data_IF_771249495175
#
_entry.id   IF_771249495175
#
_cell.length_a   1.000
_cell.length_b   1.000
_cell.length_c   1.000
_cell.angle_alpha   90.00
_cell.angle_beta   90.00
_cell.angle_gamma   90.00
#
_symmetry.space_group_name_H-M   'P 1'
#
loop_
_entity.id
_entity.type
_entity.pdbx_description
1 polymer ?
#
# COMPACT_ATOMS: atom_id res chain seq x y z
N UNK A 1 -12.63 -4.23 -26.49
CA UNK A 1 -12.58 -4.82 -25.10
C UNK A 1 -12.05 -3.23 -24.32
N UNK A 2 -12.76 -3.04 -23.57
CA UNK A 2 -12.32 -2.13 -22.40
C UNK A 2 -11.38 -2.68 -21.55
N UNK A 3 -10.45 -2.08 -21.16
CA UNK A 3 -9.45 -2.29 -20.23
C UNK A 3 -9.97 -2.34 -19.30
N UNK A 4 -10.53 -3.08 -18.21
CA UNK A 4 -10.56 -3.00 -16.52
C UNK A 4 -9.81 -2.21 -15.83
N UNK A 5 -10.08 -0.73 -15.67
CA UNK A 5 -8.94 0.08 -15.17
C UNK A 5 -8.35 -0.62 -14.04
N UNK A 6 -7.10 -0.27 -13.92
CA UNK A 6 -6.08 -0.81 -12.33
C UNK A 6 -6.73 -0.66 -11.37
N UNK A 7 -6.42 -1.62 -10.24
CA UNK A 7 -6.18 -0.96 -8.81
C UNK A 7 -4.86 -0.46 -8.63
N UNK A 8 -4.85 0.63 -7.91
CA UNK A 8 -3.28 0.88 -7.22
C UNK A 8 -3.54 0.87 -6.10
N UNK A 9 -2.54 0.20 -5.39
CA UNK A 9 -2.00 0.40 -3.98
C UNK A 9 -0.84 1.35 -3.60
N UNK A 10 -0.91 1.78 -2.78
CA UNK A 10 0.14 3.39 -2.97
C UNK A 10 0.03 3.02 -0.96
N UNK A 11 1.78 2.70 -0.80
CA UNK A 11 2.21 2.18 0.49
C UNK A 11 2.92 3.39 0.42
N UNK A 12 2.91 4.65 1.78
CA UNK A 12 3.28 5.65 2.11
C UNK A 12 4.96 5.62 2.56
N UNK A 13 5.63 6.26 3.07
CA UNK A 13 6.77 5.85 3.82
C UNK A 13 6.99 5.41 5.19
N UNK A 14 7.76 5.56 6.20
CA UNK A 14 7.77 5.12 7.56
C UNK A 14 7.61 6.30 7.86
N UNK A 15 6.64 6.47 9.80
CA UNK A 15 6.52 7.30 10.07
C UNK A 15 4.93 7.97 9.33
N UNK A 16 5.14 7.93 7.73
CA UNK A 16 3.85 8.92 6.69
C UNK A 16 2.56 8.13 7.13
N UNK A 17 1.58 9.12 6.93
CA UNK A 17 0.31 8.42 6.88
C UNK A 17 -0.48 8.27 5.36
N UNK A 18 -1.83 7.68 4.69
CA UNK A 18 -1.84 7.56 3.66
C UNK A 18 -2.04 9.16 2.95
N UNK A 19 -2.36 10.04 4.15
CA UNK A 19 -2.68 11.65 3.76
C UNK A 19 -1.58 12.65 2.89
N UNK A 20 -0.59 11.89 3.52
CA UNK A 20 0.78 12.05 3.55
C UNK A 20 0.70 11.93 1.87
N UNK A 21 0.53 11.44 0.92
CA UNK A 21 0.47 10.86 -0.35
C UNK A 21 -0.93 11.46 -0.90
N UNK A 22 -1.83 12.45 -0.16
CA UNK A 22 -3.10 13.18 -0.85
C UNK A 22 -3.33 13.58 -2.69
N UNK A 23 -1.87 14.17 -3.14
CA UNK A 23 -2.32 14.65 -4.36
C UNK A 23 -1.44 13.39 -4.94
N UNK A 24 -1.07 12.45 -5.26
CA UNK A 24 -1.06 11.07 -5.67
C UNK A 24 -2.22 10.55 -6.20
N UNK A 25 -3.09 10.69 -4.79
CA UNK A 25 -4.05 9.77 -4.93
C UNK A 25 -5.36 10.41 -5.11
N UNK A 26 -5.32 11.61 -5.02
CA UNK A 26 -6.25 12.26 -5.97
C UNK A 26 -6.19 12.40 -7.02
N UNK A 27 -5.20 12.50 -7.57
CA UNK A 27 -4.97 12.41 -8.81
C UNK A 27 -4.84 11.27 -9.51
N UNK A 28 -4.59 10.00 -9.03
CA UNK A 28 -5.07 8.98 -9.42
C UNK A 28 -6.51 8.35 -9.67
N UNK A 29 -7.22 8.66 -8.96
CA UNK A 29 -8.73 9.01 -8.52
C UNK A 29 -9.44 9.22 -9.84
N UNK A 30 -9.01 10.65 -10.08
CA UNK A 30 -9.35 11.69 -11.33
C UNK A 30 -9.13 10.74 -11.94
N UNK A 31 -7.94 10.44 -12.73
CA UNK A 31 -7.87 9.50 -13.68
C UNK A 31 -8.86 8.04 -14.20
N UNK A 32 -9.28 7.95 -12.42
CA UNK A 32 -10.24 6.78 -12.53
C UNK A 32 -9.81 5.49 -12.02
N UNK A 33 -8.33 5.48 -11.26
CA UNK A 33 -7.79 4.56 -10.90
C UNK A 33 -8.64 4.17 -9.68
N UNK A 34 -8.84 2.79 -9.25
CA UNK A 34 -9.09 2.40 -7.94
C UNK A 34 -8.01 2.91 -7.09
N UNK A 35 -8.05 3.39 -5.92
CA UNK A 35 -6.89 4.04 -5.29
C UNK A 35 -6.86 3.48 -3.93
N UNK A 36 -6.01 2.16 -3.74
CA UNK A 36 -6.02 1.67 -1.92
C UNK A 36 -4.33 2.30 -0.83
N UNK A 37 -4.95 2.66 0.08
CA UNK A 37 -3.92 3.30 0.38
C UNK A 37 -3.70 2.88 2.01
N UNK A 38 -4.05 1.92 2.29
CA UNK A 38 -3.81 1.40 3.69
C UNK A 38 -2.72 2.09 4.65
N UNK A 39 -3.17 2.65 5.89
CA UNK A 39 -2.18 2.95 6.71
C UNK A 39 -1.36 1.73 7.30
N UNK A 40 -0.66 2.00 7.56
CA UNK A 40 0.84 1.02 8.48
C UNK A 40 1.15 1.21 9.84
N UNK A 41 1.23 0.63 10.69
CA UNK A 41 2.05 0.26 11.77
C UNK A 41 3.92 1.73 11.54
N UNK A 42 3.74 1.41 12.81
CA UNK A 42 5.51 2.78 12.80
C UNK A 42 4.79 3.57 12.44
N UNK A 43 3.59 4.27 12.60
CA UNK A 43 3.41 6.16 12.36
C UNK A 43 4.58 6.34 14.49
N UNK A 44 5.34 7.29 14.05
CA UNK A 44 6.04 8.27 15.23
C UNK A 44 5.11 8.46 16.54
N UNK A 45 4.59 7.45 16.77
CA UNK A 45 3.44 7.59 17.96
C UNK A 45 3.53 6.30 19.25
N UNK A 46 4.21 4.97 18.20
CA UNK A 46 4.04 3.91 19.45
C UNK A 46 5.72 4.04 19.44
N UNK A 47 6.38 4.80 21.27
CA UNK A 47 7.15 4.38 21.59
C UNK A 47 7.35 3.45 22.15
N UNK A 48 6.88 1.84 21.84
CA UNK A 48 7.23 0.92 22.16
C UNK A 48 7.65 0.05 21.04
N UNK A 49 9.21 -0.36 21.39
CA UNK A 49 10.45 -0.91 21.36
C UNK A 49 10.27 -2.48 21.04
N UNK A 50 8.99 -2.86 21.19
CA UNK A 50 8.65 -4.19 21.24
C UNK A 50 8.11 -4.64 19.49
N UNK A 51 7.62 -3.39 19.10
CA UNK A 51 6.68 -3.58 18.24
C UNK A 51 8.04 -3.13 16.76
N UNK A 52 9.15 -3.00 16.99
CA UNK A 52 10.33 -2.76 15.95
C UNK A 52 10.69 -3.97 15.24
N UNK A 53 10.49 -5.49 15.61
CA UNK A 53 10.87 -6.51 15.44
C UNK A 53 9.77 -7.53 14.42
N UNK A 54 8.49 -7.00 14.48
CA UNK A 54 7.50 -7.44 13.23
C UNK A 54 6.99 -6.43 12.35
N UNK A 55 7.22 -5.18 12.91
CA UNK A 55 6.59 -3.77 11.62
C UNK A 55 6.77 -4.25 9.67
N UNK A 56 7.61 -5.15 9.42
CA UNK A 56 8.22 -5.51 8.21
C UNK A 56 6.97 -6.44 7.66
N UNK A 57 7.32 -7.56 8.28
CA UNK A 57 6.08 -9.35 7.98
C UNK A 57 4.39 -8.57 8.25
N UNK A 58 4.37 -7.37 9.07
CA UNK A 58 3.02 -7.03 9.29
C UNK A 58 2.44 -6.21 8.34
N UNK A 59 3.33 -4.97 7.70
CA UNK A 59 3.52 -4.57 6.33
C UNK A 59 3.24 -5.04 5.24
N UNK A 60 4.00 -6.04 4.92
CA UNK A 60 4.05 -7.13 3.91
C UNK A 60 3.01 -7.86 3.63
N UNK A 61 2.04 -8.40 4.78
CA UNK A 61 0.63 -8.80 5.23
C UNK A 61 -0.47 -7.94 4.53
N UNK A 62 -0.26 -6.60 5.02
CA UNK A 62 -1.60 -5.41 4.88
C UNK A 62 -1.13 -5.50 3.14
N UNK A 63 -0.36 -5.45 2.57
CA UNK A 63 0.22 -4.85 0.99
C UNK A 63 -0.81 -6.17 0.70
N UNK A 64 -0.66 -7.25 0.81
CA UNK A 64 -1.77 -8.71 0.02
C UNK A 64 -2.87 -8.24 0.11
N UNK A 65 -3.25 -8.22 1.67
CA UNK A 65 -4.30 -8.14 2.14
C UNK A 65 -5.54 -7.57 1.55
N UNK A 66 -4.73 -6.33 1.47
CA UNK A 66 -5.69 -4.93 0.81
C UNK A 66 -5.88 -4.75 -0.45
N UNK A 67 -5.31 -5.68 -1.68
CA UNK A 67 -6.09 -5.38 -2.91
C UNK A 67 -6.85 -7.06 -3.14
N UNK A 68 -6.73 -8.09 -2.04
CA UNK A 68 -7.14 -9.09 -2.18
C UNK A 68 -8.54 -9.38 -2.76
N UNK A 69 -9.88 -8.43 -2.46
CA UNK A 69 -10.99 -8.72 -2.97
C UNK A 69 -11.15 -8.10 -4.56
N UNK A 70 -9.84 -7.18 -4.86
CA UNK A 70 -9.94 -7.06 -6.60
C UNK A 70 -9.43 -7.94 -7.06
N UNK A 71 -8.27 -8.57 -6.87
CA UNK A 71 -7.71 -10.05 -7.10
C UNK A 71 -8.61 -10.72 -7.00
N UNK A 72 -9.49 -11.21 -6.67
CA UNK A 72 -10.43 -12.48 -5.94
C UNK A 72 -11.42 -11.97 -7.52
N UNK A 73 -11.88 -10.58 -7.93
CA UNK A 73 -12.77 -10.22 -9.10
C UNK A 73 -11.62 -10.39 -10.36
N UNK A 74 -10.87 -10.99 -10.43
CA UNK A 74 -10.05 -11.06 -11.48
C UNK A 74 -9.71 -9.81 -12.09
N UNK A 75 -9.13 -8.87 -11.23
CA UNK A 75 -8.48 -7.26 -11.28
C UNK A 75 -7.02 -7.75 -11.22
N UNK A 76 -6.34 -6.40 -11.81
CA UNK A 76 -4.89 -6.42 -11.49
C UNK A 76 -4.81 -5.12 -11.33
N UNK A 77 -3.53 -5.29 -10.66
CA UNK A 77 -3.23 -4.29 -9.24
C UNK A 77 -1.61 -3.61 -9.38
N UNK A 78 -1.54 -2.62 -9.73
CA UNK A 78 -0.28 -2.04 -9.61
C UNK A 78 0.35 -1.78 -7.99
N UNK A 79 1.76 -1.47 -7.60
CA UNK A 79 2.03 -2.01 -6.18
C UNK A 79 2.76 -0.90 -6.42
N UNK A 80 2.51 0.97 -5.28
CA UNK A 80 3.53 2.27 -5.16
C UNK A 80 4.04 2.32 -4.31
N UNK A 81 4.91 2.17 -4.08
CA UNK A 81 5.43 2.52 -2.55
C UNK A 81 6.83 3.47 -2.28
N UNK A 82 6.34 4.16 -1.33
CA UNK A 82 7.81 5.48 -0.86
C UNK A 82 8.65 5.45 0.20
N UNK A 83 9.74 5.20 -0.41
CA UNK A 83 11.10 5.40 0.70
C UNK A 83 11.19 3.56 1.50
N UNK A 84 11.00 3.93 2.41
CA UNK A 84 11.51 2.54 3.62
C UNK A 84 9.83 1.61 3.18
N UNK A 85 9.25 1.62 2.86
CA UNK A 85 8.13 0.86 2.80
C UNK A 85 8.24 0.16 1.56
N UNK A 86 8.85 0.83 0.57
CA UNK A 86 9.48 -0.11 -0.68
C UNK A 86 9.94 -1.47 -0.21
N UNK A 87 10.63 -1.75 0.69
CA UNK A 87 11.43 -3.32 1.03
C UNK A 87 10.03 -4.29 1.10
N UNK A 88 9.05 -3.82 1.97
CA UNK A 88 7.99 -4.93 2.31
C UNK A 88 6.87 -4.81 1.05
N UNK A 89 6.98 -3.45 -0.02
CA UNK A 89 6.44 -3.58 -0.90
C UNK A 89 6.68 -4.40 -1.76
N UNK A 90 8.19 -4.50 -2.13
CA UNK A 90 9.00 -5.23 -3.07
C UNK A 90 8.87 -6.57 -3.18
N UNK A 91 9.09 -6.74 -1.49
CA UNK A 91 8.94 -8.65 -0.97
C UNK A 91 7.57 -9.03 -1.06
N UNK A 92 6.35 -8.37 -1.06
CA UNK A 92 5.31 -8.22 -1.23
C UNK A 92 5.08 -8.81 -2.74
N UNK A 93 5.73 -8.68 -4.03
CA UNK A 93 5.97 -9.17 -5.27
C UNK A 93 6.68 -10.53 -5.45
N UNK A 94 7.57 -10.58 -4.57
CA UNK A 94 8.72 -11.77 -4.75
C UNK A 94 7.48 -13.22 -4.75
N UNK A 95 7.46 -13.34 -6.27
CA UNK A 95 6.34 -14.80 -6.33
C UNK A 95 6.41 -15.10 -7.66
#
# INVERSE_FOLDING_TARGET
MTSEKLVSVLVHGAYHLPHFCRKPIEQLRRDGYVVLAPAHDGHGTSLDNSIADNMYVDDEKRIHETPLPHLHAGRESVLVCHSQRGIAGSAATAG
#
